data_IF_409979839631
#
_entry.id   IF_409979839631
#
_cell.length_a   1.000
_cell.length_b   1.000
_cell.length_c   1.000
_cell.angle_alpha   90.00
_cell.angle_beta   90.00
_cell.angle_gamma   90.00
#
_symmetry.space_group_name_H-M   'P 1'
#
loop_
_entity.id
_entity.type
_entity.pdbx_description
1 polymer ?
#
# COMPACT_ATOMS: atom_id res chain seq x y z
N UNK A 1 5.75 9.48 0.49
CA UNK A 1 7.02 10.38 -0.61
C UNK A 1 7.92 11.28 0.01
N UNK A 2 8.65 11.32 -0.64
CA UNK A 2 10.11 12.09 -0.09
C UNK A 2 9.98 13.41 -0.70
N UNK A 3 9.06 14.07 -0.03
CA UNK A 3 9.49 15.48 -0.66
C UNK A 3 10.28 16.22 -0.60
N UNK A 4 11.50 16.13 0.11
CA UNK A 4 12.79 16.88 0.11
C UNK A 4 13.77 16.81 -1.29
N UNK A 5 13.56 15.78 -2.53
CA UNK A 5 14.33 15.73 -3.04
C UNK A 5 13.29 16.62 -4.80
N UNK A 6 12.04 17.35 -4.21
CA UNK A 6 11.22 17.96 -4.94
C UNK A 6 11.90 18.97 -5.43
N UNK A 7 12.43 19.85 -6.51
CA UNK A 7 13.21 21.37 -7.13
C UNK A 7 12.64 22.43 -6.61
N UNK A 8 11.30 22.21 -6.11
CA UNK A 8 10.64 23.46 -5.67
C UNK A 8 9.98 23.48 -3.93
N UNK A 9 11.23 22.77 -3.03
CA UNK A 9 11.22 22.28 -1.79
C UNK A 9 10.00 23.58 -1.13
N UNK A 10 11.59 24.75 -0.92
CA UNK A 10 11.30 25.97 -0.69
C UNK A 10 9.80 26.31 -1.34
N UNK A 11 9.39 26.90 -1.93
CA UNK A 11 7.87 27.38 -2.03
C UNK A 11 7.19 26.32 -1.99
N UNK A 12 6.75 25.28 -1.88
CA UNK A 12 6.19 24.10 -1.46
C UNK A 12 5.51 24.44 0.08
N UNK A 13 6.81 24.59 0.63
CA UNK A 13 6.31 24.65 2.38
C UNK A 13 5.54 26.43 2.47
N UNK A 14 6.09 27.28 1.53
CA UNK A 14 5.40 28.25 2.18
C UNK A 14 3.71 27.92 1.71
N UNK A 15 4.00 27.48 0.04
CA UNK A 15 2.50 27.33 0.47
C UNK A 15 1.78 26.65 0.89
N UNK A 16 2.08 25.56 1.24
CA UNK A 16 1.81 24.92 2.49
C UNK A 16 0.91 25.13 3.35
N UNK A 17 1.88 25.91 3.91
CA UNK A 17 1.43 27.01 5.38
C UNK A 17 0.66 27.91 5.39
N UNK A 18 0.45 28.56 3.84
CA UNK A 18 -0.47 28.80 3.15
C UNK A 18 -1.92 28.24 3.01
N UNK A 19 -1.72 26.95 2.53
CA UNK A 19 -3.48 26.37 2.54
C UNK A 19 -4.07 26.38 3.92
N UNK A 20 -3.50 26.26 4.80
CA UNK A 20 -4.00 26.44 6.57
C UNK A 20 -4.46 27.75 6.47
N UNK A 21 -4.09 28.90 6.17
CA UNK A 21 -4.29 30.35 6.18
C UNK A 21 -5.26 31.03 4.94
N UNK A 22 -5.21 30.64 4.04
CA UNK A 22 -5.86 31.53 2.94
C UNK A 22 -6.01 30.45 1.57
N UNK A 23 -6.76 29.76 1.87
CA UNK A 23 -6.82 28.11 1.09
C UNK A 23 -7.42 29.00 -0.43
N UNK A 24 -7.65 30.01 -1.20
CA UNK A 24 -8.10 31.09 -2.30
C UNK A 24 -6.93 31.20 -2.62
N UNK A 25 -5.88 31.77 -2.19
CA UNK A 25 -4.57 31.95 -2.49
C UNK A 25 -3.71 30.94 -2.78
N UNK A 26 -3.59 29.92 -1.98
CA UNK A 26 -2.85 28.84 -2.13
C UNK A 26 -3.02 27.70 -3.15
N UNK A 27 -4.40 27.54 -4.11
CA UNK A 27 -5.01 27.11 -4.61
C UNK A 27 -4.28 27.14 -6.37
N UNK A 28 -4.06 28.34 -6.42
CA UNK A 28 -3.65 28.79 -7.92
C UNK A 28 -2.11 29.02 -7.74
N UNK A 29 -1.45 28.97 -6.58
CA UNK A 29 0.07 29.03 -6.34
C UNK A 29 0.54 27.56 -7.25
N UNK A 30 -0.23 26.34 -6.03
CA UNK A 30 -0.01 25.12 -6.70
C UNK A 30 -0.39 24.58 -7.46
N UNK A 31 -1.40 25.06 -8.64
CA UNK A 31 -1.49 24.80 -9.81
C UNK A 31 -0.69 24.98 -10.48
N UNK A 32 -0.31 26.59 -10.59
CA UNK A 32 0.68 27.31 -11.08
C UNK A 32 2.21 25.56 -11.39
N UNK A 33 2.72 25.34 -10.23
CA UNK A 33 4.04 24.67 -9.66
C UNK A 33 3.49 23.39 -10.42
N UNK A 34 2.14 23.06 -10.13
CA UNK A 34 1.69 21.15 -10.89
C UNK A 34 1.80 21.51 -12.80
N UNK A 35 1.30 22.64 -12.80
CA UNK A 35 1.31 22.73 -14.39
C UNK A 35 2.94 23.06 -15.06
N UNK A 36 4.09 24.10 -14.77
CA UNK A 36 5.14 24.52 -15.20
C UNK A 36 6.17 23.83 -14.50
N UNK A 37 5.95 23.02 -13.46
CA UNK A 37 7.16 22.13 -13.06
C UNK A 37 7.24 21.24 -12.84
N UNK A 38 6.19 20.49 -13.20
CA UNK A 38 5.56 19.04 -12.77
C UNK A 38 5.75 18.38 -11.15
N UNK A 39 5.47 19.29 -10.75
CA UNK A 39 5.43 18.83 -9.03
C UNK A 39 4.79 18.18 -8.79
N UNK A 40 5.18 16.68 -8.50
CA UNK A 40 4.33 15.77 -7.85
C UNK A 40 3.73 16.13 -6.78
N UNK A 41 4.29 16.52 -5.73
CA UNK A 41 4.10 17.39 -4.45
C UNK A 41 3.19 18.15 -4.60
N UNK A 42 3.08 19.25 -5.57
CA UNK A 42 1.78 20.01 -5.75
C UNK A 42 0.45 19.53 -6.38
N UNK A 43 0.67 18.27 -6.96
CA UNK A 43 -0.33 17.61 -7.58
C UNK A 43 -0.99 16.79 -6.74
N UNK A 44 -0.50 16.14 -5.95
CA UNK A 44 -0.87 15.56 -4.64
C UNK A 44 -1.23 16.45 -3.46
N UNK A 45 -1.03 17.31 -3.03
CA UNK A 45 -1.56 18.52 -2.29
C UNK A 45 -2.96 19.29 -3.15
N UNK A 46 -3.33 19.57 -4.43
CA UNK A 46 -4.25 19.66 -5.01
C UNK A 46 -5.52 18.94 -5.38
N UNK A 47 -4.88 17.34 -5.10
CA UNK A 47 -5.56 16.53 -4.97
C UNK A 47 -6.65 16.41 -3.46
N UNK A 48 -5.81 16.46 -2.64
CA UNK A 48 -6.04 16.25 -1.21
C UNK A 48 -7.07 17.68 -0.41
N UNK A 49 -6.57 18.56 -1.62
CA UNK A 49 -7.17 19.71 -0.99
C UNK A 49 -8.51 19.58 -1.59
N UNK A 50 -8.87 19.24 -2.52
CA UNK A 50 -10.08 18.85 -3.20
C UNK A 50 -11.20 17.50 -2.91
N UNK A 51 -10.44 17.01 -1.96
CA UNK A 51 -10.87 15.67 -0.84
C UNK A 51 -11.90 16.42 -0.27
N UNK A 52 -12.16 17.67 0.16
CA UNK A 52 -12.72 18.51 1.28
C UNK A 52 -12.13 18.95 2.26
N UNK A 53 -10.26 19.03 2.37
CA UNK A 53 -9.64 19.14 3.12
C UNK A 53 -9.15 20.54 3.46
N UNK A 54 -8.87 21.01 1.99
CA UNK A 54 -8.72 22.77 2.28
C UNK A 54 -9.85 23.74 1.17
N UNK A 55 -10.47 22.95 0.20
CA UNK A 55 -11.41 23.59 -0.78
C UNK A 55 -12.55 22.39 -0.68
N UNK A 56 -13.73 23.47 -1.11
CA UNK A 56 -14.89 22.67 -1.54
C UNK A 56 -14.98 21.28 -2.06
N UNK A 57 -15.36 20.34 -1.40
CA UNK A 57 -15.24 18.88 -2.23
C UNK A 57 -15.43 19.10 -3.59
N UNK A 58 -14.45 18.43 -4.67
CA UNK A 58 -14.59 18.01 -5.47
C UNK A 58 -13.71 16.95 -6.18
N UNK A 59 -14.99 15.73 -5.96
CA UNK A 59 -14.49 14.43 -6.28
C UNK A 59 -13.48 14.53 -7.68
N UNK A 60 -13.77 15.32 -8.88
CA UNK A 60 -13.62 14.95 -9.99
C UNK A 60 -12.75 15.66 -10.26
N UNK A 61 -11.81 16.97 -9.32
CA UNK A 61 -10.81 17.28 -9.51
C UNK A 61 -9.76 16.49 -8.74
N UNK A 62 -10.39 16.14 -7.32
CA UNK A 62 -9.43 15.07 -6.61
C UNK A 62 -8.52 13.71 -7.36
N UNK A 63 -9.46 13.01 -7.94
CA UNK A 63 -9.58 12.34 -8.65
C UNK A 63 -8.57 12.75 -10.07
N UNK A 64 -8.56 14.03 -10.81
CA UNK A 64 -7.95 14.73 -12.13
C UNK A 64 -6.49 14.57 -11.47
N UNK A 65 -6.14 15.04 -10.27
CA UNK A 65 -4.92 15.58 -9.67
C UNK A 65 -4.14 14.59 -9.31
N UNK A 66 -5.04 13.38 -8.62
CA UNK A 66 -4.06 12.33 -7.52
C UNK A 66 -4.14 11.47 -9.53
N UNK A 67 -4.24 11.35 -10.35
CA UNK A 67 -4.42 10.46 -11.11
C UNK A 67 -2.91 11.47 -11.86
N UNK A 68 -2.80 12.54 -12.06
CA UNK A 68 -1.62 13.31 -12.19
C UNK A 68 -0.30 12.78 -12.05
N UNK A 69 -0.51 13.05 -10.46
CA UNK A 69 0.39 12.67 -9.55
C UNK A 69 1.09 11.21 -9.47
N UNK A 70 0.22 10.11 -9.96
CA UNK A 70 0.44 8.59 -9.82
C UNK A 70 0.94 8.34 -10.88
N UNK A 71 0.77 9.59 -12.48
CA UNK A 71 0.96 9.16 -13.52
C UNK A 71 2.70 9.68 -13.66
N UNK A 72 3.09 10.78 -12.44
CA UNK A 72 4.70 11.11 -12.77
C UNK A 72 5.35 10.16 -11.63
N UNK A 73 4.59 9.23 -10.58
CA UNK A 73 5.27 8.65 -9.80
C UNK A 73 4.90 8.43 -8.16
N UNK A 74 4.16 9.27 -8.14
CA UNK A 74 3.57 9.18 -6.29
C UNK A 74 2.78 7.92 -6.62
N UNK A 75 3.28 7.11 -5.55
CA UNK A 75 2.89 5.88 -4.90
C UNK A 75 1.77 6.17 -4.20
N UNK A 76 1.46 7.29 -3.18
CA UNK A 76 0.48 7.79 -2.26
C UNK A 76 -0.74 8.30 -2.63
N UNK A 77 -0.69 8.99 -4.20
CA UNK A 77 -1.89 9.29 -5.19
C UNK A 77 -2.41 8.28 -5.95
N UNK A 78 -1.76 7.12 -6.06
CA UNK A 78 -2.12 5.97 -6.66
C UNK A 78 -3.07 5.30 -6.31
N UNK A 79 -2.37 5.00 -4.87
CA UNK A 79 -3.46 4.68 -3.55
C UNK A 79 -4.65 5.35 -2.95
N UNK A 80 -4.57 6.69 -3.36
CA UNK A 80 -5.80 7.50 -2.69
C UNK A 80 -6.52 7.47 -3.80
N UNK A 81 -6.41 7.34 -5.15
CA UNK A 81 -6.92 7.11 -6.40
C UNK A 81 -7.63 6.00 -6.51
N UNK A 82 -7.35 4.68 -6.29
CA UNK A 82 -7.75 3.81 -5.91
C UNK A 82 -8.93 3.59 -4.64
N UNK A 83 -8.84 4.25 -3.62
CA UNK A 83 -9.32 4.61 -2.49
C UNK A 83 -11.13 5.18 -3.19
N UNK A 84 -10.41 6.65 -3.53
CA UNK A 84 -11.63 7.46 -4.45
C UNK A 84 -12.86 7.00 -5.47
N UNK A 85 -12.01 5.67 -6.45
CA UNK A 85 -12.61 4.90 -6.92
C UNK A 85 -13.12 3.63 -6.66
N UNK A 86 -13.04 2.90 -5.32
CA UNK A 86 -13.89 2.33 -4.18
C UNK A 86 -15.00 3.15 -3.84
N UNK A 87 -14.80 4.28 -3.06
CA UNK A 87 -15.99 4.70 -2.68
C UNK A 87 -16.75 5.41 -3.66
N UNK A 88 -16.45 5.24 -5.05
CA UNK A 88 -17.63 5.45 -6.47
C UNK A 88 -18.20 4.16 -6.64
N UNK A 89 -17.92 2.97 -6.17
CA UNK A 89 -17.94 1.65 -6.81
C UNK A 89 -17.29 1.40 -7.88
N UNK A 90 -16.39 1.96 -8.49
CA UNK A 90 -15.95 2.08 -9.96
C UNK A 90 -14.67 0.86 -9.73
N UNK A 91 -15.09 -0.67 -9.10
CA UNK A 91 -14.21 -1.06 -8.68
C UNK A 91 -12.64 -1.45 -9.93
N UNK A 92 -13.49 -1.59 -11.17
CA UNK A 92 -12.13 -1.90 -12.31
C UNK A 92 -10.98 -0.88 -12.25
N UNK A 93 -11.72 0.43 -12.66
CA UNK A 93 -10.74 1.41 -12.06
C UNK A 93 -9.98 1.45 -10.67
N UNK A 94 -10.54 1.05 -9.78
CA UNK A 94 -9.56 0.84 -8.09
C UNK A 94 -8.41 -0.42 -8.31
N UNK A 95 -8.90 -0.87 -9.36
CA UNK A 95 -7.79 -2.55 -9.28
C UNK A 95 -6.46 -1.57 -10.51
N UNK A 96 -7.08 -1.32 -11.28
CA UNK A 96 -5.67 -0.18 -11.91
C UNK A 96 -5.21 1.04 -11.48
N UNK A 97 -5.50 1.74 -10.57
CA UNK A 97 -4.76 2.49 -9.64
C UNK A 97 -4.05 1.68 -8.41
N UNK A 98 -4.54 0.91 -8.11
CA UNK A 98 -3.95 0.08 -6.46
C UNK A 98 -2.66 -0.54 -7.34
N UNK A 99 -3.09 -1.21 -8.77
CA UNK A 99 -1.95 -2.18 -9.35
C UNK A 99 -0.82 -0.75 -9.74
N UNK A 100 -1.33 0.51 -10.59
CA UNK A 100 0.34 1.13 -10.53
C UNK A 100 0.57 1.64 -8.77
N UNK A 101 0.27 1.88 -7.98
CA UNK A 101 0.57 1.83 -6.59
C UNK A 101 1.57 0.71 -5.72
N UNK A 102 1.37 -0.43 -6.62
CA UNK A 102 1.97 -1.63 -6.09
C UNK A 102 3.31 -2.11 -6.86
N UNK A 103 3.09 -1.69 -8.39
CA UNK A 103 4.28 -1.30 -8.96
C UNK A 103 5.12 0.18 -8.33
N UNK A 104 4.56 1.10 -8.06
CA UNK A 104 5.47 2.24 -7.30
C UNK A 104 6.20 1.53 -5.68
N UNK A 105 5.51 0.67 -5.69
CA UNK A 105 6.38 -0.05 -4.41
C UNK A 105 5.63 0.33 -2.85
N UNK A 106 4.10 0.56 -3.62
CA UNK A 106 3.32 0.91 -1.72
C UNK A 106 2.52 -0.39 -1.50
N UNK A 107 3.25 -0.48 -0.44
CA UNK A 107 2.84 -1.86 0.42
C UNK A 107 1.12 -1.71 0.49
N UNK A 108 0.66 -0.38 1.15
CA UNK A 108 -1.11 -0.81 1.28
C UNK A 108 -1.85 -1.02 -0.42
N UNK A 109 -1.12 -0.41 -1.32
CA UNK A 109 -1.90 -0.77 -2.47
C UNK A 109 -1.84 -2.21 -2.70
N UNK A 110 -0.72 -2.72 -2.57
CA UNK A 110 -0.37 -4.12 -3.31
C UNK A 110 -1.38 -4.79 -2.08
N UNK A 111 -1.42 -4.31 -0.84
CA UNK A 111 -2.47 -5.06 -0.13
C UNK A 111 -3.97 -5.38 -0.38
N UNK A 112 -3.98 -3.78 -0.90
CA UNK A 112 -5.75 -3.47 -1.24
C UNK A 112 -6.13 -4.12 -2.93
N UNK A 113 -5.25 -4.06 -3.43
CA UNK A 113 -5.27 -4.79 -5.20
C UNK A 113 -5.54 -6.63 -4.63
N UNK A 114 -4.55 -6.97 -3.56
CA UNK A 114 -4.83 -8.60 -3.18
C UNK A 114 -6.18 -8.56 -2.70
N UNK A 115 -6.62 -7.87 -1.68
CA UNK A 115 -8.16 -7.84 -1.63
C UNK A 115 -9.18 -7.86 -2.42
N UNK A 116 -8.71 -7.11 -3.75
CA UNK A 116 -9.71 -6.99 -4.54
C UNK A 116 -9.50 -8.59 -5.49
N UNK A 117 -8.69 -9.39 -5.55
CA UNK A 117 -7.97 -10.21 -6.50
C UNK A 117 -9.29 -11.34 -5.87
N UNK A 118 -8.67 -11.56 -4.45
CA UNK A 118 -9.62 -12.39 -3.81
C UNK A 118 -10.82 -12.54 -3.82
N UNK A 119 -11.63 -11.28 -4.24
CA UNK A 119 -13.19 -11.05 -3.91
C UNK A 119 -13.57 -11.16 -5.28
N UNK A 120 -12.81 -11.15 -6.10
CA UNK A 120 -13.33 -10.93 -7.82
C UNK A 120 -13.90 -9.82 -7.94
N UNK A 121 -13.66 -8.49 -6.89
CA UNK A 121 -14.19 -7.22 -7.27
C UNK A 121 -13.23 -6.72 -8.35
N UNK A 122 -14.06 -6.04 -9.46
CA UNK A 122 -13.22 -5.09 -10.92
C UNK A 122 -12.38 -6.10 -11.18
N UNK A 123 -11.83 -7.38 -11.08
CA UNK A 123 -11.33 -8.09 -11.56
C UNK A 123 -11.74 -9.73 -11.61
N UNK A 124 -11.41 -10.55 -12.25
CA UNK A 124 -12.10 -11.95 -11.87
C UNK A 124 -11.10 -12.51 -10.56
N UNK A 125 -11.68 -13.44 -10.12
CA UNK A 125 -11.33 -14.08 -8.84
C UNK A 125 -9.75 -14.86 -8.90
N UNK A 126 -8.95 -14.17 -8.26
CA UNK A 126 -7.27 -14.97 -8.77
C UNK A 126 -6.82 -15.39 -7.01
N UNK A 127 -6.92 -16.65 -6.62
CA UNK A 127 -6.61 -16.43 -5.24
C UNK A 127 -4.76 -16.72 -4.94
N UNK A 128 -4.50 -16.81 -6.60
CA UNK A 128 -2.80 -17.17 -6.97
C UNK A 128 -2.43 -16.07 -6.69
N UNK A 129 -3.00 -14.67 -7.64
CA UNK A 129 -2.30 -13.52 -7.40
C UNK A 129 -2.69 -12.85 -6.36
N UNK A 130 -3.80 -12.97 -5.41
CA UNK A 130 -3.92 -12.37 -3.93
C UNK A 130 -2.68 -13.14 -2.92
N UNK A 131 -2.35 -14.18 -3.26
CA UNK A 131 -1.06 -14.91 -2.47
C UNK A 131 -0.08 -14.33 -2.75
N UNK A 132 0.56 -14.22 -3.71
CA UNK A 132 1.66 -13.51 -4.25
C UNK A 132 1.89 -12.17 -4.24
N UNK A 133 1.24 -11.35 -4.47
CA UNK A 133 0.65 -10.23 -3.56
C UNK A 133 0.48 -10.13 -2.10
N UNK A 134 0.27 -10.67 -1.06
CA UNK A 134 0.41 -10.78 0.18
C UNK A 134 1.77 -11.33 0.74
N UNK A 135 2.27 -11.94 -0.13
CA UNK A 135 3.93 -12.33 0.36
C UNK A 135 4.68 -11.38 -0.07
N UNK A 136 4.66 -10.59 -1.00
CA UNK A 136 5.49 -9.82 -1.35
C UNK A 136 5.56 -8.68 -0.54
N UNK A 137 3.94 -8.05 -0.31
CA UNK A 137 3.66 -7.30 0.69
C UNK A 137 4.21 -7.74 2.26
N UNK A 138 4.27 -8.88 2.46
CA UNK A 138 4.74 -9.33 4.03
C UNK A 138 5.89 -9.29 3.61
N UNK A 139 6.78 -9.67 3.14
CA UNK A 139 8.28 -9.78 2.56
C UNK A 139 8.79 -8.31 3.32
N UNK A 140 8.22 -7.21 2.47
CA UNK A 140 8.74 -5.88 2.63
C UNK A 140 8.14 -5.28 3.92
N UNK A 141 7.33 -6.00 4.78
CA UNK A 141 7.07 -5.62 6.18
C UNK A 141 5.56 -5.79 6.63
N UNK A 142 4.73 -5.52 5.59
CA UNK A 142 3.22 -4.66 5.85
C UNK A 142 2.43 -5.88 6.80
N UNK A 143 1.96 -5.69 7.81
CA UNK A 143 1.78 -6.21 8.76
C UNK A 143 0.50 -7.18 8.57
N UNK A 144 -0.73 -5.93 8.33
CA UNK A 144 -2.10 -6.70 8.07
C UNK A 144 -2.03 -8.11 6.79
N UNK A 145 -0.69 -7.75 5.84
CA UNK A 145 -0.32 -8.70 4.94
C UNK A 145 0.76 -10.56 5.34
N UNK A 146 1.11 -9.66 6.45
CA UNK A 146 1.62 -11.16 7.17
C UNK A 146 0.66 -11.83 7.43
N UNK A 147 -0.44 -10.83 8.44
CA UNK A 147 -0.98 -11.60 8.82
C UNK A 147 -2.03 -12.20 8.33
N UNK A 148 -2.83 -11.86 7.11
CA UNK A 148 -3.44 -12.58 6.42
C UNK A 148 -3.00 -13.60 5.69
N UNK A 149 -1.69 -13.39 4.88
CA UNK A 149 -1.41 -14.59 4.58
C UNK A 149 -0.95 -15.60 5.48
N UNK A 150 -0.54 -15.45 7.01
CA UNK A 150 -0.62 -16.63 7.95
C UNK A 150 -1.53 -16.98 8.43
N UNK A 151 -2.70 -16.87 8.24
CA UNK A 151 -4.44 -17.35 8.50
C UNK A 151 -4.65 -17.87 7.01
N UNK A 152 -4.20 -17.61 6.15
CA UNK A 152 -4.39 -18.41 4.98
C UNK A 152 -3.54 -19.54 4.68
N UNK A 153 -2.34 -19.64 4.81
CA UNK A 153 -1.70 -20.37 5.15
C UNK A 153 -1.93 -22.07 6.28
N UNK A 154 -2.64 -21.07 7.59
CA UNK A 154 -3.49 -22.11 8.47
C UNK A 154 -5.06 -22.64 7.95
N UNK A 155 -5.19 -22.37 7.17
CA UNK A 155 -6.81 -22.96 6.06
C UNK A 155 -6.77 -24.40 6.22
N UNK A 156 -7.90 -25.03 6.18
CA UNK A 156 -7.82 -26.66 6.02
C UNK A 156 -7.38 -27.10 4.79
N UNK A 157 -7.43 -26.26 3.89
CA UNK A 157 -6.42 -26.38 2.71
C UNK A 157 -5.34 -26.56 1.95
N UNK A 158 -4.39 -26.44 3.39
CA UNK A 158 -3.01 -26.65 3.45
C UNK A 158 -2.59 -27.71 3.70
N UNK A 159 -1.31 -28.27 3.62
CA UNK A 159 -0.29 -28.76 4.15
C UNK A 159 0.17 -28.65 5.54
N UNK A 160 0.49 -29.44 6.36
CA UNK A 160 1.21 -29.41 7.41
C UNK A 160 2.44 -28.30 7.56
N UNK A 161 3.35 -28.69 6.39
CA UNK A 161 4.55 -27.49 6.41
C UNK A 161 3.78 -26.25 6.17
N UNK A 162 2.88 -25.66 5.42
CA UNK A 162 2.79 -24.46 5.13
C UNK A 162 1.57 -23.96 6.21
N UNK A 163 0.62 -24.90 6.96
CA UNK A 163 0.17 -24.82 8.35
C UNK A 163 1.52 -24.28 9.94
N UNK A 164 2.48 -24.99 9.34
CA UNK A 164 3.53 -24.68 10.49
C UNK A 164 4.48 -22.87 10.28
N UNK A 165 4.51 -22.89 9.00
CA UNK A 165 5.20 -21.32 8.64
C UNK A 165 3.75 -20.16 9.19
N UNK A 166 2.76 -20.80 9.02
CA UNK A 166 1.44 -19.49 8.85
C UNK A 166 1.75 -19.38 10.62
N UNK A 167 1.93 -20.25 11.29
CA UNK A 167 1.73 -20.43 12.73
C UNK A 167 3.40 -19.85 13.29
N UNK A 168 4.10 -19.63 12.33
CA UNK A 168 5.30 -19.15 12.85
C UNK A 168 5.09 -17.42 12.06
N UNK A 169 5.05 -17.28 11.65
CA UNK A 169 3.96 -15.77 10.71
C UNK A 169 3.50 -15.00 11.72
N UNK A 170 2.55 -15.90 12.89
CA UNK A 170 2.07 -15.31 13.42
C UNK A 170 2.57 -14.95 14.97
N UNK A 171 3.23 -16.08 15.25
CA UNK A 171 3.99 -15.86 16.25
C UNK A 171 5.50 -14.99 16.45
N UNK A 172 5.85 -14.75 15.26
CA UNK A 172 6.84 -13.62 15.07
C UNK A 172 5.98 -12.27 14.67
N UNK A 173 5.09 -12.24 14.29
CA UNK A 173 4.41 -10.89 14.54
C UNK A 173 3.57 -10.17 15.89
N UNK A 174 3.33 -10.90 16.74
CA UNK A 174 2.75 -10.93 17.78
C UNK A 174 3.14 -10.98 18.66
N UNK A 175 4.27 -11.87 19.02
CA UNK A 175 5.48 -12.19 20.18
C UNK A 175 7.04 -11.55 20.07
N UNK A 176 7.58 -10.72 20.42
CA UNK A 176 8.88 -10.26 20.85
C UNK A 176 9.90 -11.75 21.25
N UNK A 177 10.35 -12.09 20.65
CA UNK A 177 11.89 -13.49 20.89
C UNK A 177 10.87 -14.56 20.48
N UNK A 178 11.17 -15.03 19.10
CA UNK A 178 10.98 -16.15 18.73
C UNK A 178 12.12 -16.70 18.56
N UNK A 179 12.26 -18.20 19.86
CA UNK A 179 13.76 -18.73 20.28
C UNK A 179 14.68 -19.42 19.28
N UNK A 180 15.67 -18.59 19.13
CA UNK A 180 16.81 -19.05 18.20
C UNK A 180 17.12 -20.31 17.92
N UNK A 181 16.39 -21.19 18.55
CA UNK A 181 16.35 -22.70 18.21
C UNK A 181 15.47 -23.51 16.99
N UNK A 182 14.51 -22.83 17.32
CA UNK A 182 13.28 -23.11 16.32
C UNK A 182 13.95 -21.90 14.58
N UNK A 183 14.84 -20.95 14.92
CA UNK A 183 15.27 -20.45 13.55
C UNK A 183 16.03 -21.08 12.83
N UNK A 184 16.75 -22.13 13.83
CA UNK A 184 18.29 -23.45 13.50
C UNK A 184 17.30 -24.44 12.98
N UNK A 185 16.07 -25.00 13.26
CA UNK A 185 15.18 -25.80 12.79
C UNK A 185 14.89 -25.72 11.53
N UNK A 186 14.37 -23.89 10.55
CA UNK A 186 14.28 -23.81 9.42
C UNK A 186 15.32 -23.37 8.51
N UNK A 187 16.83 -23.44 9.45
CA UNK A 187 17.51 -23.89 7.94
C UNK A 187 18.42 -25.31 8.18
N UNK A 188 18.23 -26.29 8.89
CA UNK A 188 19.14 -27.50 8.96
C UNK A 188 17.79 -28.76 9.15
N UNK A 189 16.64 -28.07 8.85
CA UNK A 189 15.37 -29.35 9.33
C UNK A 189 15.51 -29.93 10.58
N UNK A 190 14.38 -30.87 11.26
CA UNK A 190 14.94 -31.76 12.63
C UNK A 190 15.96 -32.41 12.42
N UNK A 191 17.07 -31.86 13.16
CA UNK A 191 18.28 -33.29 13.40
C UNK A 191 17.33 -34.05 14.57
N UNK A 192 16.50 -35.41 13.98
CA UNK A 192 16.30 -36.58 14.88
C UNK A 192 17.09 -37.06 15.83
N UNK A 193 17.50 -36.71 16.75
CA UNK A 193 18.52 -37.41 17.65
C UNK A 193 17.88 -38.60 18.15
N UNK A 194 18.86 -39.94 17.79
CA UNK A 194 18.39 -41.54 18.05
C UNK A 194 18.89 -41.67 19.89
N UNK A 195 17.84 -40.93 20.37
CA UNK A 195 17.66 -41.37 21.84
C UNK A 195 16.65 -42.24 21.75
N UNK A 196 16.82 -43.35 21.21
CA UNK A 196 15.62 -44.71 21.26
C UNK A 196 16.86 -45.68 21.20
N UNK A 197 18.00 -45.75 22.17
CA UNK A 197 18.64 -46.79 22.34
C UNK A 197 19.47 -46.62 23.70
N UNK A 198 19.70 -47.63 24.77
CA UNK A 198 19.98 -47.82 26.17
C UNK A 198 19.14 -47.74 27.74
#
# INVERSE_FOLDING_TARGET
>A
MDWEREPDLEELREIYLLLERSPDQAEPKLAALAEQQGSIASMWLLAEGYSGTYFPADTSRSKYWYRQAAEAGSEEAAYNLGRLHLEDREDGKAVAAFARGAELGHLPSAYNLALLCREGRGTRKDILRYRKLLECAAADGHLFAKRDLAVDLMTRQSGLKLKFRGFLLLTRLYLIDVPHELLRAWKHGPEIGDHLRG
#
